data_IF_573498974415
#
_entry.id   IF_573498974415
#
_cell.length_a   1.000
_cell.length_b   1.000
_cell.length_c   1.000
_cell.angle_alpha   90.00
_cell.angle_beta   90.00
_cell.angle_gamma   90.00
#
_symmetry.space_group_name_H-M   'P 1'
#
loop_
_entity.id
_entity.type
_entity.pdbx_description
1 polymer ?
#
# COMPACT_ATOMS: atom_id res chain seq x y z
N UNK A 1 -4.77 9.95 -12.09
CA UNK A 1 -5.42 10.89 -11.48
C UNK A 1 -6.37 10.51 -11.27
N UNK A 2 -7.32 10.00 -12.13
CA UNK A 2 -8.92 9.85 -12.21
C UNK A 2 -9.25 8.20 -11.61
N UNK A 3 -7.99 7.62 -12.25
CA UNK A 3 -7.72 6.00 -11.68
C UNK A 3 -7.69 5.90 -10.10
N UNK A 4 -6.95 7.12 -9.40
CA UNK A 4 -6.66 6.95 -8.10
C UNK A 4 -8.33 6.83 -7.46
N UNK A 5 -8.86 7.93 -8.18
CA UNK A 5 -10.36 8.33 -7.17
C UNK A 5 -10.80 7.18 -7.25
N UNK A 6 -10.94 6.63 -8.91
CA UNK A 6 -11.83 5.13 -8.71
C UNK A 6 -11.08 4.11 -7.32
N UNK A 7 -9.84 4.10 -7.48
CA UNK A 7 -9.25 2.83 -6.45
C UNK A 7 -10.12 3.49 -4.99
N UNK A 8 -9.52 4.67 -4.70
CA UNK A 8 -10.35 5.52 -3.50
C UNK A 8 -11.40 5.22 -3.03
N UNK A 9 -12.24 5.49 -4.23
CA UNK A 9 -13.90 5.28 -3.55
C UNK A 9 -14.12 3.76 -3.89
N UNK A 10 -13.48 2.65 -4.74
CA UNK A 10 -13.58 1.40 -4.37
C UNK A 10 -13.08 0.92 -3.08
N UNK A 11 -12.12 1.59 -2.28
CA UNK A 11 -11.74 1.21 -1.03
C UNK A 11 -12.01 1.39 -0.35
N UNK A 12 -13.24 2.54 -0.14
CA UNK A 12 -14.23 3.07 1.12
C UNK A 12 -14.86 2.00 0.63
N UNK A 13 -16.00 1.62 -0.21
CA UNK A 13 -16.67 1.00 -0.82
C UNK A 13 -17.02 -0.51 0.48
N UNK A 14 -15.15 -0.92 -0.30
CA UNK A 14 -14.89 -2.44 0.73
C UNK A 14 -14.64 -2.70 2.33
N UNK A 15 -14.13 -1.23 2.82
CA UNK A 15 -14.20 -0.93 4.24
C UNK A 15 -15.40 -1.29 4.90
N UNK A 16 -16.55 -0.28 4.09
CA UNK A 16 -17.79 -0.42 4.22
C UNK A 16 -18.22 -1.81 4.94
N UNK A 17 -18.17 -2.98 3.68
CA UNK A 17 -18.99 -4.38 2.98
C UNK A 17 -18.19 -5.07 4.07
N UNK A 18 -16.70 -4.81 4.57
CA UNK A 18 -15.89 -5.54 5.88
C UNK A 18 -16.68 -5.14 7.16
N UNK A 19 -17.22 -4.29 7.19
CA UNK A 19 -17.97 -4.24 9.00
C UNK A 19 -18.33 -2.93 9.32
N UNK A 20 -18.29 -2.62 10.80
CA UNK A 20 -18.42 -1.22 11.03
C UNK A 20 -16.84 -0.45 11.02
N UNK A 21 -16.91 0.40 10.75
CA UNK A 21 -15.40 1.45 10.53
C UNK A 21 -15.63 2.54 10.96
N UNK A 22 -14.59 3.11 11.88
CA UNK A 22 -14.10 4.27 12.46
C UNK A 22 -15.24 5.30 11.96
N UNK A 23 -15.81 5.78 13.13
CA UNK A 23 -16.53 6.91 12.52
C UNK A 23 -15.54 8.15 11.91
N UNK A 24 -14.64 8.85 12.38
CA UNK A 24 -13.39 9.69 12.10
C UNK A 24 -12.65 8.91 11.09
N UNK A 25 -12.26 8.03 10.95
CA UNK A 25 -11.51 7.37 9.45
C UNK A 25 -12.68 7.50 8.45
N UNK A 26 -13.83 7.16 8.77
CA UNK A 26 -14.81 7.22 7.55
C UNK A 26 -15.31 8.94 7.28
N UNK A 27 -15.22 9.23 8.25
CA UNK A 27 -15.98 10.76 7.53
C UNK A 27 -14.44 11.24 7.02
N UNK A 28 -13.17 11.31 7.32
CA UNK A 28 -12.15 11.88 6.79
C UNK A 28 -12.00 11.48 5.02
N UNK A 29 -11.84 9.93 5.56
CA UNK A 29 -12.04 8.82 4.19
C UNK A 29 -13.30 9.88 3.00
N UNK A 30 -14.26 10.04 3.57
CA UNK A 30 -15.13 10.57 2.39
C UNK A 30 -15.26 12.18 2.29
N UNK A 31 -14.68 13.06 3.46
CA UNK A 31 -14.05 14.66 2.92
C UNK A 31 -12.95 14.53 2.23
N UNK A 32 -12.20 13.81 2.23
CA UNK A 32 -10.75 13.56 1.08
C UNK A 32 -11.07 13.07 -0.05
N UNK A 33 -12.03 12.14 -0.52
CA UNK A 33 -12.56 11.71 -1.86
C UNK A 33 -13.25 12.84 -2.45
N UNK A 34 -14.06 13.86 -1.69
CA UNK A 34 -15.11 14.72 -2.07
C UNK A 34 -14.06 15.73 -2.54
N UNK A 35 -13.27 16.46 -1.87
CA UNK A 35 -11.99 17.67 -2.23
C UNK A 35 -11.20 16.96 -3.06
N UNK A 36 -10.82 15.57 -3.02
CA UNK A 36 -9.69 15.63 -4.53
C UNK A 36 -10.84 15.05 -5.88
N UNK A 37 -12.08 15.47 -6.05
CA UNK A 37 -12.92 14.87 -6.93
C UNK A 37 -13.53 16.21 -7.27
N UNK A 38 -13.91 17.26 -6.68
CA UNK A 38 -13.69 19.03 -7.12
C UNK A 38 -13.41 19.11 -7.96
N UNK A 39 -12.53 19.68 -8.37
CA UNK A 39 -11.83 20.20 -9.51
C UNK A 39 -12.26 19.25 -10.80
N UNK A 40 -12.91 17.90 -10.82
CA UNK A 40 -13.28 17.34 -11.84
C UNK A 40 -14.88 17.11 -12.23
N UNK A 41 -15.91 17.39 -11.11
CA UNK A 41 -16.85 17.07 -10.50
C UNK A 41 -17.42 18.36 -9.94
N UNK A 42 -17.46 19.46 -10.24
CA UNK A 42 -17.76 20.54 -8.93
C UNK A 42 -19.02 20.89 -8.78
N UNK A 43 -19.98 20.85 -9.58
CA UNK A 43 -21.96 20.63 -8.90
C UNK A 43 -21.79 19.15 -8.05
N UNK A 44 -21.64 17.96 -8.44
CA UNK A 44 -22.05 16.58 -7.46
C UNK A 44 -21.19 17.12 -6.65
N UNK A 45 -20.06 17.06 -5.86
CA UNK A 45 -19.22 17.66 -4.84
C UNK A 45 -19.89 18.62 -4.01
N UNK A 46 -19.75 19.93 -4.56
CA UNK A 46 -20.69 20.54 -3.70
C UNK A 46 -21.72 20.00 -2.93
N UNK A 47 -22.80 19.81 -3.92
CA UNK A 47 -24.02 19.20 -3.23
C UNK A 47 -23.82 17.79 -2.27
N UNK A 48 -22.79 17.47 -2.21
CA UNK A 48 -22.07 15.98 -1.56
C UNK A 48 -21.72 16.65 -0.14
N UNK A 49 -20.89 17.83 -0.47
CA UNK A 49 -20.01 18.96 0.58
C UNK A 49 -21.33 18.84 1.41
N UNK A 50 -22.18 19.83 0.98
CA UNK A 50 -23.49 20.51 1.77
C UNK A 50 -24.13 19.37 3.04
N UNK A 51 -24.17 18.01 2.26
CA UNK A 51 -25.05 16.89 2.66
C UNK A 51 -24.36 16.76 3.81
N UNK A 52 -22.70 16.28 3.93
CA UNK A 52 -22.50 15.86 4.82
C UNK A 52 -22.13 16.92 5.73
N UNK A 53 -22.68 17.89 5.80
CA UNK A 53 -22.28 19.25 7.00
C UNK A 53 -21.11 19.85 6.55
N UNK A 54 -20.13 19.72 5.88
CA UNK A 54 -19.22 20.70 5.49
C UNK A 54 -19.15 21.97 5.23
N UNK A 55 -18.46 22.56 6.05
CA UNK A 55 -18.64 24.49 6.12
C UNK A 55 -18.39 24.77 4.67
N UNK A 56 -18.80 25.86 4.36
CA UNK A 56 -19.21 26.85 3.12
C UNK A 56 -19.16 25.80 1.88
N UNK A 57 -18.78 26.71 1.05
CA UNK A 57 -18.44 25.74 -0.47
C UNK A 57 -17.42 25.15 -0.21
N UNK A 58 -17.22 23.58 -0.84
CA UNK A 58 -16.28 22.41 -0.99
C UNK A 58 -14.94 23.60 -1.52
N UNK A 59 -15.61 24.65 -2.44
CA UNK A 59 -14.16 25.26 -3.15
C UNK A 59 -13.45 26.14 -2.72
N UNK A 60 -14.05 26.53 -1.50
CA UNK A 60 -12.95 27.44 -0.52
C UNK A 60 -12.35 26.30 0.22
N UNK A 61 -12.52 25.23 0.01
CA UNK A 61 -11.60 24.45 1.43
C UNK A 61 -10.06 24.34 0.77
N UNK A 62 -9.15 23.93 1.88
CA UNK A 62 -7.74 23.48 2.04
C UNK A 62 -7.77 22.82 1.26
N UNK A 63 -6.87 22.04 0.13
CA UNK A 63 -6.81 20.36 -0.34
C UNK A 63 -6.22 19.69 0.66
N UNK A 64 -6.65 18.52 0.51
CA UNK A 64 -5.85 17.71 1.55
C UNK A 64 -4.45 17.79 2.01
N UNK A 65 -3.79 17.35 2.52
CA UNK A 65 -2.70 16.87 2.98
C UNK A 65 -2.14 15.49 3.62
N UNK A 66 -1.43 14.81 3.00
CA UNK A 66 -1.34 13.21 3.41
C UNK A 66 -0.59 13.34 4.51
N UNK A 67 -1.00 12.44 5.22
CA UNK A 67 -0.21 11.92 6.41
C UNK A 67 0.71 10.90 6.16
N UNK A 68 1.97 11.96 6.16
CA UNK A 68 3.32 10.67 5.72
C UNK A 68 3.27 9.28 7.04
N UNK A 69 2.40 9.44 7.76
CA UNK A 69 2.67 7.98 8.78
C UNK A 69 1.62 7.31 8.29
N UNK A 70 0.28 7.74 7.90
CA UNK A 70 -0.75 6.77 7.29
C UNK A 70 -0.45 6.48 6.05
N UNK A 71 0.38 6.88 5.21
CA UNK A 71 0.38 6.51 4.14
C UNK A 71 2.12 5.59 3.71
N UNK A 72 2.41 4.98 4.68
CA UNK A 72 3.65 4.04 5.28
C UNK A 72 2.82 2.72 4.62
N UNK A 73 3.51 1.69 3.81
CA UNK A 73 3.52 0.59 3.48
C UNK A 73 3.41 -0.24 4.76
N UNK A 74 2.50 -0.94 4.96
CA UNK A 74 2.47 -2.17 6.22
C UNK A 74 3.50 -3.48 5.53
N UNK A 75 3.36 -3.62 4.83
CA UNK A 75 3.54 -4.58 3.73
C UNK A 75 4.85 -3.77 2.54
N UNK A 76 5.82 -4.84 2.16
CA UNK A 76 6.63 -4.25 1.25
C UNK A 76 6.54 -5.96 0.50
N UNK A 77 6.95 -5.52 -1.02
CA UNK A 77 6.95 -6.54 -1.79
C UNK A 77 8.44 -6.92 -2.33
N UNK A 78 9.35 -7.58 -1.69
CA UNK A 78 11.28 -8.01 -1.63
C UNK A 78 11.04 -8.62 -2.79
N UNK A 79 12.00 -8.41 -4.19
CA UNK A 79 12.52 -9.28 -4.78
C UNK A 79 13.34 -10.20 -4.51
N UNK A 80 13.02 -11.43 -4.82
CA UNK A 80 14.12 -13.34 -4.23
C UNK A 80 14.90 -13.11 -5.48
N UNK A 81 16.65 -12.82 -6.03
CA UNK A 81 16.94 -13.25 -6.56
C UNK A 81 17.88 -14.88 -6.07
N UNK A 82 18.08 -15.26 -7.47
CA UNK A 82 19.50 -16.30 -7.47
C UNK A 82 20.49 -16.33 -8.63
N UNK A 83 21.32 -16.01 -7.94
CA UNK A 83 22.91 -15.83 -8.57
C UNK A 83 22.59 -14.61 -9.75
N UNK A 84 21.68 -13.47 -9.13
CA UNK A 84 21.46 -11.97 -9.73
C UNK A 84 20.34 -12.23 -10.99
N UNK A 85 19.76 -13.12 -10.87
CA UNK A 85 18.23 -13.46 -11.49
C UNK A 85 17.13 -13.78 -10.73
N UNK A 86 15.86 -12.79 -10.43
CA UNK A 86 14.79 -12.47 -10.05
C UNK A 86 14.23 -14.11 -10.69
N UNK A 87 13.74 -14.56 -9.46
CA UNK A 87 13.25 -16.27 -8.93
C UNK A 87 11.67 -16.13 -8.62
N UNK A 88 11.65 -15.11 -7.82
CA UNK A 88 10.40 -15.40 -6.96
C UNK A 88 10.05 -13.95 -6.05
N UNK A 89 9.01 -13.07 -5.92
CA UNK A 89 8.67 -12.16 -5.26
C UNK A 89 7.80 -12.47 -3.47
N UNK A 90 8.71 -11.89 -2.23
CA UNK A 90 7.93 -11.88 -1.76
C UNK A 90 7.19 -11.03 -0.50
N UNK A 91 6.35 -10.95 -0.22
CA UNK A 91 5.63 -9.46 0.83
C UNK A 91 6.05 -10.13 2.37
N UNK A 92 6.55 -9.16 2.49
CA UNK A 92 6.94 -8.76 4.18
C UNK A 92 6.49 -7.82 4.73
N UNK A 93 5.94 -7.80 6.56
CA UNK A 93 5.82 -6.34 6.91
C UNK A 93 7.27 -5.53 6.62
N UNK A 94 6.99 -4.35 6.32
CA UNK A 94 7.98 -2.75 6.08
C UNK A 94 8.99 -2.72 7.10
N UNK A 95 9.00 -2.93 8.30
CA UNK A 95 9.76 -3.21 9.58
C UNK A 95 10.62 -4.24 9.53
N UNK A 96 10.23 -5.60 8.84
CA UNK A 96 10.73 -6.85 8.87
C UNK A 96 12.14 -6.70 8.74
N UNK A 97 13.15 -7.67 9.95
CA UNK A 97 14.65 -7.51 9.93
C UNK A 97 15.28 -8.52 8.89
N UNK A 98 16.57 -8.23 8.49
CA UNK A 98 17.22 -9.36 7.93
C UNK A 98 17.03 -10.94 7.94
N UNK A 99 17.12 -11.01 9.32
CA UNK A 99 17.30 -12.78 9.58
C UNK A 99 15.45 -13.36 9.57
N UNK A 100 14.77 -12.21 9.43
CA UNK A 100 13.12 -12.55 9.25
C UNK A 100 12.81 -12.97 7.56
N UNK A 101 13.23 -12.16 6.60
CA UNK A 101 13.37 -11.90 5.72
C UNK A 101 14.08 -13.35 4.91
N UNK A 102 15.24 -13.79 5.08
CA UNK A 102 16.34 -14.35 4.64
C UNK A 102 15.69 -15.76 5.22
N UNK A 103 15.02 -16.00 6.23
CA UNK A 103 14.19 -17.24 6.77
C UNK A 103 13.25 -17.35 5.76
N UNK A 104 12.25 -16.45 5.37
CA UNK A 104 11.07 -16.36 4.64
C UNK A 104 11.41 -17.13 2.87
N UNK A 105 13.06 -16.20 2.74
CA UNK A 105 13.02 -16.57 1.26
C UNK A 105 13.90 -17.89 1.17
N UNK A 106 14.41 -18.82 2.39
CA UNK A 106 14.55 -19.94 2.37
C UNK A 106 13.20 -20.78 2.37
N UNK A 107 12.56 -20.99 2.76
CA UNK A 107 10.81 -21.47 2.63
C UNK A 107 10.42 -21.67 1.22
N UNK A 108 10.53 -20.40 0.32
CA UNK A 108 10.28 -20.56 -1.18
C UNK A 108 10.30 -21.63 -1.79
N UNK A 109 9.62 -22.62 -1.86
CA UNK A 109 9.79 -23.67 -2.73
C UNK A 109 10.58 -23.52 -3.90
N UNK A 110 10.26 -22.50 -4.64
CA UNK A 110 11.21 -21.77 -5.95
C UNK A 110 12.59 -21.70 -5.24
N UNK A 111 12.81 -21.60 -4.43
CA UNK A 111 14.11 -20.66 -3.80
C UNK A 111 14.54 -22.26 -3.44
N UNK A 112 14.28 -23.19 -2.66
CA UNK A 112 14.51 -24.19 -2.05
C UNK A 112 14.87 -25.57 -3.20
N UNK A 113 14.28 -25.28 -4.25
CA UNK A 113 14.33 -26.00 -5.66
C UNK A 113 15.59 -25.53 -6.57
N UNK A 114 16.10 -24.72 -6.14
CA UNK A 114 16.80 -23.76 -6.96
C UNK A 114 18.52 -24.01 -6.06
N UNK A 115 18.52 -24.54 -4.49
CA UNK A 115 19.58 -24.36 -3.78
C UNK A 115 19.57 -25.94 -3.52
N UNK A 116 19.09 -26.72 -4.52
CA UNK A 116 19.20 -28.17 -4.32
C UNK A 116 20.33 -29.21 -3.37
N UNK A 117 20.15 -28.37 -2.33
CA UNK A 117 20.99 -28.98 -0.61
C UNK A 117 21.85 -28.27 -0.31
N UNK A 118 22.22 -27.12 -1.72
CA UNK A 118 24.18 -26.34 -1.44
C UNK A 118 23.43 -25.13 -0.51
N UNK A 119 24.07 -24.87 0.33
CA UNK A 119 24.76 -23.98 0.96
C UNK A 119 25.02 -22.56 0.36
N UNK A 120 24.39 -21.52 0.40
CA UNK A 120 24.86 -20.05 -0.23
C UNK A 120 25.98 -19.86 -0.28
N UNK A 121 26.90 -19.30 -0.61
CA UNK A 121 28.44 -18.58 -0.45
C UNK A 121 27.87 -17.08 0.06
N UNK A 122 26.91 -16.43 0.18
CA UNK A 122 26.46 -15.04 0.20
C UNK A 122 25.50 -14.94 0.18
N UNK A 123 24.30 -14.48 1.09
CA UNK A 123 23.18 -13.56 0.91
C UNK A 123 23.26 -12.35 1.04
N UNK A 124 22.85 -11.57 0.39
CA UNK A 124 23.06 -9.76 0.34
C UNK A 124 21.47 -9.58 0.11
N UNK A 125 21.26 -8.78 1.60
CA UNK A 125 19.73 -7.88 1.51
C UNK A 125 20.37 -6.51 1.07
N UNK A 126 19.25 -5.94 0.70
CA UNK A 126 18.89 -5.02 0.07
C UNK A 126 17.66 -4.21 0.76
N UNK A 127 17.46 -3.82 2.39
CA UNK A 127 16.28 -3.66 2.71
C UNK A 127 15.06 -2.52 1.94
N UNK A 128 14.40 -3.85 2.38
CA UNK A 128 12.89 -3.10 1.44
C UNK A 128 12.96 -3.27 -0.33
N UNK A 129 14.09 -3.64 -0.73
CA UNK A 129 14.42 -3.73 -2.14
C UNK A 129 14.41 -5.61 -3.06
N UNK A 130 15.07 -6.15 -2.72
CA UNK A 130 15.43 -6.96 -2.63
C UNK A 130 16.38 -8.28 -1.89
N UNK A 131 16.42 -9.64 -1.69
CA UNK A 131 17.05 -10.40 -1.38
C UNK A 131 18.38 -11.34 -2.73
N UNK A 132 19.33 -11.10 -2.92
CA UNK A 132 20.25 -11.84 -3.60
C UNK A 132 20.98 -12.95 -2.93
N UNK A 133 20.88 -14.57 -3.46
CA UNK A 133 21.28 -15.37 -3.20
C UNK A 133 22.32 -15.88 -4.23
N UNK A 134 23.62 -15.75 -3.52
CA UNK A 134 24.76 -16.28 -4.57
C UNK A 134 25.15 -17.94 -4.06
N UNK A 135 25.12 -18.82 -4.52
CA UNK A 135 25.60 -20.44 -4.29
C UNK A 135 27.03 -20.22 -5.38
#
# INVERSE_FOLDING_TARGET
MISRLMEHSSALQRAREAGPVDRAAWEEGIRTALLLTAPLAPHITEELWERIGGPYSIHQQRWPEADPELARDEEIEIAVQVNGKVRDRLTVPADADEAFVVARVRQLQRVAALLDGKEPRKVIYVPGKLVNIVL
#
